data_IF_272467340316
#
_entry.id   IF_272467340316
#
_cell.length_a   1.000
_cell.length_b   1.000
_cell.length_c   1.000
_cell.angle_alpha   90.00
_cell.angle_beta   90.00
_cell.angle_gamma   90.00
#
_symmetry.space_group_name_H-M   'P 1'
#
loop_
_entity.id
_entity.type
_entity.pdbx_description
1 polymer ?
#
# COMPACT_ATOMS: atom_id res chain seq x y z
N UNK A 1 13.57 -10.62 11.47
CA UNK A 1 13.33 -10.77 10.12
C UNK A 1 13.25 -9.42 8.98
N UNK A 2 13.95 -9.46 8.07
CA UNK A 2 13.34 -7.76 7.03
C UNK A 2 12.07 -7.80 6.87
N UNK A 3 11.15 -7.03 7.17
CA UNK A 3 9.95 -6.92 6.58
C UNK A 3 9.95 -6.87 4.69
N UNK A 4 8.55 -7.43 4.39
CA UNK A 4 8.50 -7.55 2.63
C UNK A 4 8.22 -6.15 2.49
N UNK A 5 8.21 -5.64 1.35
CA UNK A 5 7.95 -4.49 0.75
C UNK A 5 6.98 -4.31 -0.33
N UNK A 6 5.46 -4.10 -0.68
CA UNK A 6 4.83 -4.14 -1.71
C UNK A 6 5.07 -2.52 -1.57
N UNK A 7 5.00 -2.11 -3.29
CA UNK A 7 5.03 -0.50 -3.76
C UNK A 7 3.21 -0.31 -4.93
N UNK A 8 2.57 0.17 -4.01
CA UNK A 8 0.98 0.47 -4.95
C UNK A 8 1.61 2.06 -6.18
N UNK A 9 1.89 2.04 -7.20
CA UNK A 9 2.06 3.22 -7.88
C UNK A 9 0.07 3.72 -8.63
N UNK A 10 0.01 4.84 -8.57
CA UNK A 10 -1.42 5.22 -8.36
C UNK A 10 -2.32 4.86 -7.62
N UNK A 11 -1.81 4.56 -6.37
CA UNK A 11 -2.53 4.28 -5.70
C UNK A 11 -3.60 4.89 -5.18
N UNK A 12 -3.87 6.37 -5.56
CA UNK A 12 -4.90 7.28 -5.64
C UNK A 12 -6.14 6.70 -6.35
N UNK A 13 -6.00 5.66 -7.14
CA UNK A 13 -7.19 5.13 -8.38
C UNK A 13 -8.20 4.15 -7.70
N UNK A 14 -9.20 4.60 -8.00
CA UNK A 14 -10.69 3.25 -7.56
C UNK A 14 -10.28 1.71 -7.14
N UNK A 15 -9.04 1.56 -8.60
CA UNK A 15 -8.93 0.43 -8.37
C UNK A 15 -7.63 -0.18 -7.42
N UNK A 16 -7.04 0.56 -6.37
CA UNK A 16 -6.16 0.34 -4.97
C UNK A 16 -7.84 0.11 -4.12
N UNK A 17 -8.35 0.19 -4.06
CA UNK A 17 -9.67 -0.40 -3.46
C UNK A 17 -9.86 -1.51 -3.69
N UNK A 18 -9.92 -2.10 -4.58
CA UNK A 18 -10.01 -3.38 -5.17
C UNK A 18 -9.04 -4.32 -4.71
N UNK A 19 -7.50 -3.64 -4.96
CA UNK A 19 -6.10 -4.63 -4.42
C UNK A 19 -6.15 -4.93 -3.35
N UNK A 20 -6.89 -3.75 -2.54
CA UNK A 20 -6.48 -3.79 -0.75
C UNK A 20 -7.18 -5.20 0.11
N UNK A 21 -8.45 -5.27 -0.73
CA UNK A 21 -9.43 -5.91 -0.55
C UNK A 21 -8.63 -7.65 -0.73
N UNK A 22 -8.19 -7.45 -1.91
CA UNK A 22 -7.77 -8.92 -2.26
C UNK A 22 -6.66 -9.44 -1.22
N UNK A 23 -5.80 -8.02 -1.06
CA UNK A 23 -4.18 -8.25 -0.51
C UNK A 23 -5.04 -8.83 1.45
N UNK A 24 -5.91 -8.23 1.61
CA UNK A 24 -6.33 -8.35 2.76
C UNK A 24 -6.80 -9.78 2.90
N UNK A 25 -6.97 -10.70 1.81
CA UNK A 25 -7.59 -12.31 2.00
C UNK A 25 -6.21 -12.92 2.23
N UNK A 26 -4.92 -12.84 2.18
CA UNK A 26 -4.03 -13.59 2.14
C UNK A 26 -3.36 -13.18 3.24
N UNK A 27 -2.94 -14.29 4.02
CA UNK A 27 -2.09 -14.40 5.87
C UNK A 27 -0.85 -13.64 5.13
N UNK A 28 -0.14 -14.36 3.82
CA UNK A 28 0.97 -14.59 3.73
C UNK A 28 1.49 -12.78 3.55
N UNK A 29 0.32 -11.98 3.57
CA UNK A 29 0.78 -10.32 3.36
C UNK A 29 0.92 -9.63 4.93
N UNK A 30 0.93 -10.48 6.21
CA UNK A 30 1.18 -9.96 7.34
C UNK A 30 2.28 -9.34 8.01
N UNK A 31 2.48 -8.58 8.12
CA UNK A 31 4.00 -7.80 9.06
C UNK A 31 4.70 -7.22 7.44
N UNK A 32 3.38 -6.76 6.19
CA UNK A 32 4.58 -6.33 5.30
C UNK A 32 4.68 -4.77 5.53
N UNK A 33 5.55 -4.10 4.54
CA UNK A 33 5.56 -2.82 4.57
C UNK A 33 4.72 -2.30 2.90
N UNK A 34 3.31 -1.41 3.27
CA UNK A 34 2.89 -1.65 1.66
C UNK A 34 3.20 -0.02 1.82
N UNK A 35 3.51 0.65 0.57
CA UNK A 35 3.95 2.01 0.21
C UNK A 35 2.84 1.94 -0.89
N UNK A 36 2.67 3.61 -0.15
CA UNK A 36 1.26 3.93 -1.70
C UNK A 36 2.32 5.31 -2.29
N UNK A 37 1.68 4.98 -3.77
CA UNK A 37 2.21 6.40 -4.32
C UNK A 37 1.80 6.97 -5.49
N UNK A 38 1.48 8.22 -4.99
CA UNK A 38 0.36 9.52 -6.06
C UNK A 38 0.93 10.64 -5.62
N UNK A 39 0.84 10.92 -7.22
CA UNK A 39 1.12 12.36 -6.92
C UNK A 39 -0.06 13.86 -6.35
N UNK A 40 -1.32 12.98 -5.23
CA UNK A 40 -2.15 14.11 -5.44
C UNK A 40 -2.18 13.57 -3.41
N UNK A 41 -1.56 14.31 -2.65
CA UNK A 41 -1.16 13.99 -1.18
C UNK A 41 -3.00 13.68 -0.53
N UNK A 42 -3.65 14.05 -1.34
CA UNK A 42 -5.08 13.92 -0.77
C UNK A 42 -5.93 12.55 -1.22
N UNK A 43 -5.48 12.27 -2.12
CA UNK A 43 -5.66 10.62 -2.51
C UNK A 43 -4.89 9.42 -1.74
N UNK A 44 -3.45 10.03 -0.96
CA UNK A 44 -2.42 9.24 -0.12
C UNK A 44 -3.32 8.85 1.09
N UNK A 45 -3.89 10.36 1.56
CA UNK A 45 -4.44 10.28 2.91
C UNK A 45 -5.90 9.69 2.80
N UNK A 46 -6.53 9.14 2.10
CA UNK A 46 -7.75 8.72 2.00
C UNK A 46 -7.47 7.14 1.73
N UNK A 47 -6.53 6.90 1.16
CA UNK A 47 -5.98 5.00 0.72
C UNK A 47 -5.23 4.76 2.05
N UNK A 48 -4.97 5.75 2.84
CA UNK A 48 -3.80 5.25 3.97
C UNK A 48 -5.24 4.87 5.20
N UNK A 49 -5.63 5.90 4.80
CA UNK A 49 -7.22 5.68 6.19
C UNK A 49 -7.87 4.17 6.14
N UNK A 50 -8.25 4.03 4.70
CA UNK A 50 -8.86 3.00 4.59
C UNK A 50 -8.10 1.82 4.83
N UNK A 51 -6.98 1.79 4.40
CA UNK A 51 -6.00 0.46 4.88
C UNK A 51 -5.95 0.33 6.31
N UNK A 52 -5.32 1.84 6.56
CA UNK A 52 -5.18 1.16 8.14
C UNK A 52 -6.58 0.67 9.48
N UNK A 53 -7.73 1.28 8.83
CA UNK A 53 -8.43 0.45 9.18
C UNK A 53 -9.01 -0.82 9.03
N UNK A 54 -8.84 -1.44 7.90
CA UNK A 54 -8.99 -2.09 7.80
C UNK A 54 -7.39 -3.86 8.44
N UNK A 55 -5.98 -2.84 8.78
CA UNK A 55 -5.09 -3.09 9.10
C UNK A 55 -5.65 -3.55 10.74
N UNK A 56 -6.24 -2.43 11.19
CA UNK A 56 -6.83 -2.21 12.72
C UNK A 56 -7.72 -3.43 12.89
N UNK A 57 -8.53 -3.65 12.62
CA UNK A 57 -9.46 -4.57 12.32
C UNK A 57 -8.98 -6.33 12.53
N UNK A 58 -8.07 -6.44 11.56
CA UNK A 58 -7.38 -7.80 11.30
C UNK A 58 -6.16 -7.57 12.21
N UNK A 59 -5.70 -6.61 12.82
CA UNK A 59 -4.40 -6.72 13.21
C UNK A 59 -3.23 -7.01 12.80
N UNK A 60 -3.25 -7.08 11.90
CA UNK A 60 -1.88 -7.67 10.41
C UNK A 60 -0.59 -7.26 10.80
N UNK A 61 -0.65 -5.90 11.69
CA UNK A 61 0.88 -5.49 11.81
C UNK A 61 1.35 -4.73 10.27
N UNK A 62 0.93 -3.95 9.79
CA UNK A 62 1.27 -3.91 8.14
C UNK A 62 1.63 -2.34 8.65
N UNK A 63 3.00 -2.18 8.19
CA UNK A 63 3.35 -0.31 8.12
C UNK A 63 3.06 -0.07 6.68
N UNK A 64 2.17 1.01 7.00
CA UNK A 64 2.46 2.18 5.59
C UNK A 64 3.09 3.40 5.39
N UNK A 65 3.04 3.52 4.07
CA UNK A 65 4.62 5.06 3.46
C UNK A 65 3.25 5.16 2.78
N UNK A 66 3.61 6.58 2.30
CA UNK A 66 3.41 7.33 1.26
C UNK A 66 4.10 8.20 0.94
N UNK A 67 3.95 8.10 -0.55
CA UNK A 67 5.22 9.17 -1.46
C UNK A 67 4.70 9.73 -2.45
N UNK A 68 4.69 10.77 -2.89
CA UNK A 68 4.41 11.25 -4.25
C UNK A 68 5.13 11.05 -5.55
N UNK A 69 6.85 10.51 -5.17
CA UNK A 69 7.68 10.00 -6.26
C UNK A 69 7.94 8.79 -5.99
N UNK A 70 7.78 8.12 -7.09
CA UNK A 70 7.40 6.63 -6.88
C UNK A 70 9.22 6.25 -6.82
N UNK A 71 10.05 7.41 -7.23
CA UNK A 71 11.84 7.09 -7.27
C UNK A 71 12.34 7.10 -5.62
N UNK A 72 11.40 7.53 -4.95
CA UNK A 72 11.51 7.22 -3.30
C UNK A 72 10.78 6.00 -2.85
N UNK A 73 9.36 6.05 -3.22
CA UNK A 73 9.03 4.26 -2.78
C UNK A 73 9.82 3.02 -3.27
N UNK A 74 10.31 2.71 -4.49
CA UNK A 74 10.75 1.97 -5.09
C UNK A 74 12.25 0.96 -4.54
N UNK A 75 12.57 2.02 -3.61
CA UNK A 75 14.55 1.10 -2.85
C UNK A 75 13.86 -0.15 -1.86
N UNK A 76 14.65 -1.01 -2.00
CA UNK A 76 13.86 -1.98 -1.47
C UNK A 76 12.96 -2.69 -1.22
N UNK A 77 11.97 -2.19 -2.89
CA UNK A 77 10.96 -3.14 -2.95
C UNK A 77 10.89 -4.41 -3.57
N UNK A 78 10.07 -5.22 -2.83
CA UNK A 78 10.13 -6.90 -3.16
C UNK A 78 9.07 -7.22 -4.30
N UNK A 79 7.74 -6.19 -4.34
CA UNK A 79 6.72 -6.55 -5.22
C UNK A 79 6.30 -4.89 -5.61
N UNK A 80 6.11 -4.39 -6.69
CA UNK A 80 5.66 -3.04 -7.19
C UNK A 80 4.06 -3.58 -8.48
N UNK A 81 3.20 -3.55 -7.70
CA UNK A 81 2.21 -2.86 -8.87
C UNK A 81 1.56 -1.43 -8.94
N UNK A 82 1.43 -1.41 -10.64
CA UNK A 82 1.24 -0.17 -11.53
C UNK A 82 -0.16 -0.09 -11.62
N UNK A 83 -0.96 0.90 -10.97
CA UNK A 83 -2.51 1.16 -11.67
C UNK A 83 -2.35 2.57 -12.44
N UNK A 84 -1.52 3.02 -12.99
CA UNK A 84 -1.21 4.31 -13.28
C UNK A 84 -1.39 4.03 -14.78
N UNK A 85 -2.36 4.48 -15.33
CA UNK A 85 -2.38 4.36 -16.90
C UNK A 85 -1.84 5.27 -17.63
#
# INVERSE_FOLDING_TARGET
MKRKKVVLIGSGSQFTEFYLQELFKYEDFKGITLAFVDRKPDRLKVVKGIADKINTALNWDIKFEGYSDRREALPGADLVYCFAI
#
